data_IF_800858612078
#
_entry.id   IF_800858612078
#
_cell.length_a   1.000
_cell.length_b   1.000
_cell.length_c   1.000
_cell.angle_alpha   90.00
_cell.angle_beta   90.00
_cell.angle_gamma   90.00
#
_symmetry.space_group_name_H-M   'P 1'
#
loop_
_entity.id
_entity.type
_entity.pdbx_description
1 polymer ?
#
# COMPACT_ATOMS: atom_id res chain seq x y z
N UNK A 1 25.60 -3.00 -10.34
CA UNK A 1 24.08 -3.95 -10.12
C UNK A 1 24.09 -3.46 -8.79
N UNK A 2 23.34 -2.13 -8.69
CA UNK A 2 22.65 -2.02 -6.91
C UNK A 2 21.19 -2.86 -7.12
N UNK A 3 21.14 -3.68 -6.62
CA UNK A 3 19.48 -4.24 -6.68
C UNK A 3 19.23 -3.96 -5.06
N UNK A 4 17.87 -3.43 -5.22
CA UNK A 4 17.49 -2.88 -3.39
C UNK A 4 17.21 -3.76 -2.40
N UNK A 5 17.02 -3.44 -1.98
CA UNK A 5 17.27 -4.42 -0.10
C UNK A 5 15.48 -5.39 -0.26
N UNK A 6 15.70 -6.45 -0.11
CA UNK A 6 14.48 -7.34 -0.25
C UNK A 6 13.40 -6.70 0.43
N UNK A 7 13.33 -6.05 1.45
CA UNK A 7 11.92 -5.34 2.16
C UNK A 7 11.32 -4.16 1.26
N UNK A 8 12.51 -3.73 0.87
CA UNK A 8 11.82 -2.46 -0.31
C UNK A 8 11.53 -3.11 -1.54
N UNK A 9 11.72 -4.24 -2.07
CA UNK A 9 11.53 -4.40 -3.45
C UNK A 9 9.79 -5.13 -2.81
N UNK A 10 9.92 -5.80 -1.45
CA UNK A 10 8.76 -6.54 -1.64
C UNK A 10 7.60 -5.51 -0.94
N UNK A 11 8.03 -4.04 -0.41
CA UNK A 11 6.89 -2.85 -0.26
C UNK A 11 6.40 -2.28 -1.22
N UNK A 12 8.02 -2.21 -1.69
CA UNK A 12 6.68 -1.58 -3.63
C UNK A 12 6.09 -3.00 -4.47
N UNK A 13 6.50 -3.97 -4.21
CA UNK A 13 5.11 -4.89 -4.95
C UNK A 13 3.97 -5.25 -4.14
N UNK A 14 4.04 -5.17 -2.94
CA UNK A 14 2.83 -4.33 -2.37
C UNK A 14 1.96 -3.74 -2.61
N UNK A 15 2.33 -2.05 -2.70
CA UNK A 15 2.23 -0.94 -3.18
C UNK A 15 1.46 -1.01 -4.34
N UNK A 16 2.36 -1.62 -5.35
CA UNK A 16 1.53 -2.15 -6.75
C UNK A 16 0.80 -2.72 -7.25
N UNK A 17 0.99 -4.15 -6.15
CA UNK A 17 -0.20 -5.17 -6.12
C UNK A 17 -1.58 -4.00 -5.53
N UNK A 18 -1.41 -3.49 -4.52
CA UNK A 18 -2.84 -2.88 -4.17
C UNK A 18 -3.28 -1.74 -5.00
N UNK A 19 -2.71 -1.00 -5.51
CA UNK A 19 -2.68 0.21 -7.01
C UNK A 19 -3.64 -0.83 -7.96
N UNK A 20 -2.78 -1.72 -8.47
CA UNK A 20 -3.62 -2.43 -9.15
C UNK A 20 -4.87 -3.46 -9.12
N UNK A 21 -5.14 -3.93 -8.20
CA UNK A 21 -6.73 -4.57 -7.67
C UNK A 21 -7.86 -3.10 -7.50
N UNK A 22 -6.86 -1.71 -6.79
CA UNK A 22 -8.18 -0.76 -6.83
C UNK A 22 -8.45 -0.25 -7.90
N UNK A 23 -7.55 -0.59 -9.00
CA UNK A 23 -7.71 0.30 -10.29
C UNK A 23 -8.11 -0.50 -11.46
N UNK A 24 -8.83 -1.72 -11.26
CA UNK A 24 -9.04 -2.77 -11.92
C UNK A 24 -8.21 -3.28 -12.99
N UNK A 25 -6.40 -2.92 -12.82
CA UNK A 25 -5.52 -3.53 -13.63
C UNK A 25 -5.65 -5.46 -13.12
N UNK A 26 -6.53 -5.51 -12.26
CA UNK A 26 -6.17 -7.31 -11.24
C UNK A 26 -7.90 -7.20 -11.59
N UNK A 27 -8.42 -7.89 -12.32
CA UNK A 27 -9.97 -8.09 -12.58
C UNK A 27 -10.16 -9.56 -11.02
N UNK A 28 -9.94 -9.34 -9.73
CA UNK A 28 -10.98 -9.89 -8.92
C UNK A 28 -11.58 -9.36 -7.88
N UNK A 29 -12.90 -9.46 -8.15
CA UNK A 29 -13.87 -8.81 -6.69
C UNK A 29 -13.53 -9.16 -5.77
N UNK A 30 -13.33 -10.54 -5.48
CA UNK A 30 -13.08 -11.46 -4.10
C UNK A 30 -11.69 -10.50 -3.16
N UNK A 31 -10.60 -9.96 -3.69
CA UNK A 31 -9.41 -9.57 -3.37
C UNK A 31 -10.09 -7.96 -3.11
N UNK A 32 -11.05 -7.22 -4.04
CA UNK A 32 -11.43 -6.12 -3.57
C UNK A 32 -12.26 -6.18 -2.60
N UNK A 33 -13.01 -6.86 -2.46
CA UNK A 33 -14.50 -7.56 -1.54
C UNK A 33 -13.40 -7.45 -0.26
N UNK A 34 -11.99 -7.38 0.14
CA UNK A 34 -11.23 -7.54 1.98
C UNK A 34 -10.38 -5.98 2.08
N UNK A 35 -11.00 -5.19 0.51
CA UNK A 35 -10.38 -3.73 0.75
C UNK A 35 -11.21 -2.66 1.39
N UNK A 36 -11.14 -2.44 2.76
CA UNK A 36 -11.83 -1.40 3.50
C UNK A 36 -11.17 0.09 3.33
N UNK A 37 -11.96 0.61 2.49
CA UNK A 37 -11.81 2.65 2.76
C UNK A 37 -11.94 3.08 4.14
N UNK A 38 -11.24 3.65 4.33
CA UNK A 38 -11.41 4.81 5.67
C UNK A 38 -11.80 6.33 5.17
N UNK A 39 -12.62 6.66 5.80
CA UNK A 39 -13.79 8.15 5.35
C UNK A 39 -13.77 8.53 6.49
N UNK A 40 -12.75 9.05 6.97
CA UNK A 40 -12.99 10.37 8.58
C UNK A 40 -13.76 11.31 7.82
N UNK A 41 -14.40 11.61 8.97
CA UNK A 41 -14.53 12.96 9.42
C UNK A 41 -14.16 13.76 9.83
N UNK A 42 -12.95 13.73 10.22
CA UNK A 42 -11.79 14.58 10.59
C UNK A 42 -10.44 14.20 10.47
N UNK A 43 -9.94 15.01 9.67
CA UNK A 43 -8.31 14.86 8.95
C UNK A 43 -7.09 15.42 10.15
N UNK A 44 -6.83 14.50 11.34
CA UNK A 44 -5.49 14.40 12.10
C UNK A 44 -4.15 13.39 11.66
N UNK A 45 -4.72 12.39 10.71
CA UNK A 45 -3.83 12.11 9.89
C UNK A 45 -4.93 10.83 8.63
N UNK A 46 -3.45 11.26 7.56
CA UNK A 46 -3.99 10.44 6.54
C UNK A 46 -4.07 8.67 6.57
N UNK A 47 -5.25 8.47 7.14
CA UNK A 47 -5.64 6.61 6.87
C UNK A 47 -6.55 6.75 5.64
N UNK A 48 -5.89 5.72 4.54
CA UNK A 48 -6.90 5.35 3.17
C UNK A 48 -7.09 4.26 3.62
N UNK A 49 -6.93 3.69 4.35
CA UNK A 49 -7.22 2.19 4.46
C UNK A 49 -7.98 1.76 6.11
N UNK A 50 -8.85 1.09 5.83
CA UNK A 50 -9.43 0.69 7.42
C UNK A 50 -8.31 -0.36 8.23
N UNK A 51 -8.35 0.32 9.70
CA UNK A 51 -7.37 -0.43 10.17
C UNK A 51 -7.64 -1.80 10.72
N UNK A 52 -8.37 -3.12 10.75
CA UNK A 52 -8.72 -3.94 11.40
C UNK A 52 -7.76 -4.73 12.68
N UNK A 53 -8.52 -5.20 13.97
CA UNK A 53 -7.74 -5.85 14.78
C UNK A 53 -7.72 -6.97 14.40
N UNK A 54 -6.41 -7.54 15.18
CA UNK A 54 -6.08 -8.97 14.80
C UNK A 54 -5.64 -9.71 15.88
N UNK A 55 -6.59 -10.88 16.08
CA UNK A 55 -6.25 -12.40 17.24
C UNK A 55 -4.81 -12.45 17.06
N UNK A 56 -4.41 -12.58 16.45
CA UNK A 56 -3.11 -13.38 16.29
C UNK A 56 -1.76 -12.60 15.36
N UNK A 57 -0.46 -13.06 15.50
CA UNK A 57 0.32 -12.24 14.38
C UNK A 57 0.35 -13.02 13.14
N UNK A 58 0.08 -13.98 13.27
CA UNK A 58 -0.03 -14.76 11.73
C UNK A 58 -1.17 -14.11 10.85
N UNK A 59 -2.10 -13.63 11.92
CA UNK A 59 -3.33 -12.54 10.81
C UNK A 59 -3.07 -11.58 10.50
N UNK A 60 -2.42 -10.71 11.50
CA UNK A 60 -1.66 -9.33 11.64
C UNK A 60 -0.58 -9.36 10.29
N UNK A 61 0.07 -10.71 10.41
CA UNK A 61 1.04 -10.47 9.31
C UNK A 61 1.01 -10.79 8.07
N UNK A 62 -0.55 -11.33 7.65
CA UNK A 62 -0.98 -11.90 6.43
C UNK A 62 -1.04 -11.06 5.39
N UNK A 63 -1.67 -11.53 4.30
CA UNK A 63 -1.78 -10.32 3.08
C UNK A 63 -2.11 -8.92 2.99
N UNK A 64 -3.65 -9.43 3.21
CA UNK A 64 -4.43 -8.32 3.07
C UNK A 64 -4.36 -7.13 4.53
N UNK A 65 -3.73 -7.63 5.86
CA UNK A 65 -3.56 -6.78 6.73
C UNK A 65 -2.45 -6.12 6.43
N UNK A 66 -1.36 -6.72 5.65
CA UNK A 66 0.07 -6.62 5.37
C UNK A 66 -0.24 -4.65 4.41
N UNK A 67 -1.04 -5.62 3.30
CA UNK A 67 -0.64 -4.61 2.26
C UNK A 67 -1.67 -3.22 2.39
N UNK A 68 -2.83 -3.04 3.21
CA UNK A 68 -3.46 -1.91 3.39
C UNK A 68 -2.84 -1.22 4.87
N UNK A 69 -1.69 -1.81 5.34
CA UNK A 69 -1.11 -1.30 6.17
C UNK A 69 0.50 -0.68 5.96
N UNK A 70 0.79 -1.10 4.76
CA UNK A 70 1.83 -0.39 4.04
C UNK A 70 1.25 0.48 2.75
N UNK A 71 -0.09 0.55 2.46
CA UNK A 71 -0.68 1.49 1.65
C UNK A 71 -0.87 2.70 2.66
N UNK A 72 -1.14 2.82 3.90
CA UNK A 72 -1.77 3.90 5.06
C UNK A 72 -0.33 4.27 5.02
N UNK A 73 0.93 3.69 5.25
CA UNK A 73 1.92 4.40 5.33
C UNK A 73 2.46 5.70 4.43
N UNK A 74 1.75 5.33 3.32
CA UNK A 74 2.39 6.11 2.08
C UNK A 74 1.19 6.72 1.67
N UNK A 75 0.47 6.99 1.85
CA UNK A 75 -1.27 7.39 1.17
C UNK A 75 -1.46 8.91 1.82
N UNK A 76 -0.48 9.43 2.46
CA UNK A 76 -0.06 10.92 2.25
C UNK A 76 0.26 11.66 1.33
N UNK A 77 1.35 10.58 0.40
CA UNK A 77 2.00 10.76 -0.47
C UNK A 77 2.24 10.69 -1.90
N UNK A 78 1.45 9.20 -2.14
CA UNK A 78 1.37 8.75 -3.13
C UNK A 78 0.27 8.38 -3.13
N UNK A 79 -0.88 9.07 -4.19
CA UNK A 79 -2.06 8.75 -4.82
C UNK A 79 -2.26 7.70 -5.64
N UNK A 80 -2.90 6.75 -4.55
CA UNK A 80 -3.66 5.34 -5.29
C UNK A 80 -4.96 5.41 -6.66
N UNK A 81 -5.42 6.76 -6.92
CA UNK A 81 -6.41 6.56 -8.04
C UNK A 81 -6.28 7.27 -9.10
N UNK A 82 -4.96 8.66 -8.86
CA UNK A 82 -5.04 9.39 -10.17
C UNK A 82 -3.92 9.46 -11.05
N UNK A 83 -2.84 8.35 -10.37
CA UNK A 83 -1.63 8.09 -11.21
C UNK A 83 -1.52 6.91 -12.16
N UNK A 84 -0.95 6.97 -13.16
CA UNK A 84 -0.48 5.41 -13.90
C UNK A 84 -0.04 4.80 -12.98
N UNK A 85 0.21 3.12 -13.78
CA UNK A 85 1.02 2.09 -12.83
C UNK A 85 2.07 2.18 -13.04
N UNK A 86 2.70 2.52 -13.98
CA UNK A 86 4.53 2.83 -14.58
C UNK A 86 4.99 3.97 -13.35
N UNK A 87 3.90 5.49 -13.45
CA UNK A 87 4.38 6.68 -12.24
C UNK A 87 4.08 6.46 -10.97
N UNK A 88 3.16 5.15 -10.60
CA UNK A 88 2.80 4.77 -9.10
C UNK A 88 3.83 4.34 -8.55
N UNK A 89 4.69 2.92 -9.18
CA UNK A 89 5.41 2.51 -9.34
C UNK A 89 6.95 2.79 -9.30
N UNK A 90 7.56 3.81 -9.67
CA UNK A 90 8.48 4.63 -10.16
C UNK A 90 8.67 5.64 -8.53
N UNK A 91 7.64 6.27 -8.21
CA UNK A 91 7.28 6.83 -6.51
C UNK A 91 7.37 6.24 -5.33
N UNK A 92 6.53 5.01 -5.60
CA UNK A 92 6.62 4.33 -4.71
C UNK A 92 7.94 3.45 -4.32
N UNK A 93 9.22 3.16 -5.49
CA UNK A 93 10.01 3.13 -5.47
C UNK A 93 11.14 4.53 -5.18
N UNK A 94 11.28 5.44 -5.19
CA UNK A 94 11.71 6.93 -4.48
C UNK A 94 11.41 7.52 -3.49
N UNK A 95 10.06 7.03 -2.77
CA UNK A 95 9.78 7.17 -1.42
C UNK A 95 10.31 6.11 -0.49
N UNK A 96 10.71 5.00 -1.13
CA UNK A 96 11.26 4.18 0.09
C UNK A 96 13.05 4.61 -0.10
N UNK A 97 13.44 5.21 -0.92
CA UNK A 97 14.91 5.49 -1.00
C UNK A 97 15.41 6.94 -0.07
N UNK A 98 14.36 7.68 -0.11
CA UNK A 98 14.41 9.03 1.12
C UNK A 98 14.34 8.58 1.88
N UNK A 99 14.11 7.79 2.75
CA UNK A 99 13.72 7.00 4.65
C UNK A 99 14.73 6.30 4.77
N UNK A 100 16.00 6.35 3.48
CA UNK A 100 17.47 5.77 3.70
C UNK A 100 18.33 6.46 4.17
N UNK A 101 18.24 7.69 4.12
CA UNK A 101 19.33 8.76 3.62
C UNK A 101 18.96 9.42 5.42
N UNK A 102 18.88 9.05 5.97
CA UNK A 102 18.59 9.51 8.02
C UNK A 102 18.53 8.78 8.85
#
# INVERSE_FOLDING_TARGET
FHLPPLQVRRSVLDLVFLFKVLNGCIDCPEVLACIDLHVPSETRYPQLFSRHQFSTNYFYHSTIPRLLRTGNKVCAELDFFALSADVFKRRALALHQQCMEW
#
